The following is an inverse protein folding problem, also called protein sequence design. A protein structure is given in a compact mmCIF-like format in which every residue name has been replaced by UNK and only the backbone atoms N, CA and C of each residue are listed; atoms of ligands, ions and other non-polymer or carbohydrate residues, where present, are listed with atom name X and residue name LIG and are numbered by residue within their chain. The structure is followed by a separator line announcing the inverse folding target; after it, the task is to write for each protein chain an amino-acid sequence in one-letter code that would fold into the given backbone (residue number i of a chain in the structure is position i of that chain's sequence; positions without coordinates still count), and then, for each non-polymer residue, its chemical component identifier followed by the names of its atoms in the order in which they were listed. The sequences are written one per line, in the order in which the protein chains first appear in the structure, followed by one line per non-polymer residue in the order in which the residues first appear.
data_IF_233481627597
#
_entry.id   IF_233481627597
#
_cell.length_a   1.000
_cell.length_b   1.000
_cell.length_c   1.000
_cell.angle_alpha   90.00
_cell.angle_beta   90.00
_cell.angle_gamma   90.00
#
_symmetry.space_group_name_H-M   'P 1'
#
loop_
_entity.id
_entity.type
_entity.pdbx_description
1 polymer ?
#
# COMPACT_ATOMS: atom_id res chain seq x y z
N UNK A 1 -14.84 30.99 19.51
CA UNK A 1 -14.45 29.60 19.51
C UNK A 1 -13.77 29.31 18.06
N UNK A 2 -12.71 29.39 18.00
CA UNK A 2 -11.62 29.08 17.01
C UNK A 2 -11.92 27.54 16.31
N UNK A 3 -11.91 26.85 15.49
CA UNK A 3 -11.97 25.85 14.78
C UNK A 3 -10.02 26.17 14.06
N UNK A 4 -9.32 25.09 14.94
CA UNK A 4 -7.62 25.31 13.95
C UNK A 4 -8.01 24.60 13.24
N UNK A 5 -7.81 25.42 12.29
CA UNK A 5 -7.82 24.57 10.70
C UNK A 5 -6.45 23.78 10.98
N UNK A 6 -5.49 22.68 10.95
CA UNK A 6 -4.38 22.33 10.90
C UNK A 6 -4.17 21.66 9.07
N UNK A 7 -3.51 22.78 8.64
CA UNK A 7 -2.77 22.14 7.57
C UNK A 7 -1.55 21.60 7.48
N UNK A 8 -1.92 20.27 6.73
CA UNK A 8 -0.43 19.46 6.52
C UNK A 8 -0.45 19.34 4.83
N UNK A 9 0.80 20.40 4.65
CA UNK A 9 1.45 20.32 3.46
C UNK A 9 1.59 19.34 2.56
N UNK A 10 1.04 18.64 1.82
CA UNK A 10 1.85 17.28 1.05
C UNK A 10 2.90 17.66 -0.16
N UNK A 11 3.83 17.84 -0.27
CA UNK A 11 4.61 18.02 -1.41
C UNK A 11 4.51 19.23 -2.68
N UNK A 12 3.92 20.54 -1.72
CA UNK A 12 4.18 21.57 -2.69
C UNK A 12 3.19 21.61 -3.66
N UNK A 13 2.47 21.19 -4.05
CA UNK A 13 1.37 21.38 -4.94
C UNK A 13 -0.19 20.64 -5.07
N UNK A 14 -0.44 20.32 -3.66
CA UNK A 14 -1.82 19.53 -3.47
C UNK A 14 -2.31 19.82 -2.05
N UNK A 15 -3.23 20.73 -2.03
CA UNK A 15 -3.74 21.22 -0.76
C UNK A 15 -5.38 20.21 -0.19
N UNK A 16 -5.16 19.14 0.42
CA UNK A 16 -6.26 18.59 0.52
C UNK A 16 -6.90 18.72 1.80
N UNK A 17 -8.26 19.38 1.02
CA UNK A 17 -9.28 19.94 2.15
C UNK A 17 -10.01 18.50 2.77
N UNK A 18 -10.17 17.99 4.08
CA UNK A 18 -11.03 16.82 4.30
C UNK A 18 -12.22 17.57 5.31
N UNK A 19 -13.62 18.08 4.73
CA UNK A 19 -14.42 17.89 5.76
C UNK A 19 -15.49 17.14 5.78
N UNK A 20 -15.66 16.58 6.48
CA UNK A 20 -16.35 15.46 6.49
C UNK A 20 -17.92 15.65 6.56
N UNK A 21 -18.42 15.54 5.15
CA UNK A 21 -20.00 15.26 4.31
C UNK A 21 -19.39 15.61 2.95
N UNK A 22 -19.67 14.10 2.12
CA UNK A 22 -20.19 14.16 1.62
C UNK A 22 -20.83 12.71 1.19
N UNK A 23 -21.69 12.06 0.47
CA UNK A 23 -23.04 10.70 0.27
C UNK A 23 -22.93 10.84 -1.37
N UNK A 24 -22.78 9.49 -1.86
CA UNK A 24 -22.85 8.57 -2.90
C UNK A 24 -22.45 7.71 -3.28
N UNK A 25 -23.27 7.08 -3.16
CA UNK A 25 -24.33 6.34 -3.83
C UNK A 25 -24.05 6.32 -5.71
N UNK A 26 -23.70 5.16 -5.80
CA UNK A 26 -24.06 4.19 -7.17
C UNK A 26 -23.32 5.03 -8.80
N UNK A 27 -22.51 4.73 -9.23
CA UNK A 27 -22.84 3.98 -10.38
C UNK A 27 -21.30 3.23 -11.09
N UNK A 28 -21.47 1.90 -11.59
CA UNK A 28 -21.07 1.30 -11.90
C UNK A 28 -20.72 1.92 -13.30
N UNK A 29 -19.88 2.23 -13.57
CA UNK A 29 -19.21 2.28 -14.71
C UNK A 29 -17.67 1.77 -15.27
N UNK A 30 -18.14 1.30 -16.17
CA UNK A 30 -17.24 0.01 -16.65
C UNK A 30 -16.36 0.82 -17.34
N UNK A 31 -15.09 0.95 -16.76
CA UNK A 31 -14.03 1.85 -17.27
C UNK A 31 -12.62 0.42 -17.32
N UNK A 32 -13.24 0.03 -18.44
CA UNK A 32 -11.97 -0.59 -19.11
C UNK A 32 -10.93 0.28 -19.46
N UNK A 33 -10.22 0.37 -17.63
CA UNK A 33 -8.91 1.30 -17.50
C UNK A 33 -7.78 0.61 -17.99
N UNK A 34 -6.60 0.85 -18.91
CA UNK A 34 -5.28 0.28 -19.18
C UNK A 34 -4.95 -0.48 -17.79
N UNK A 35 -4.93 -1.95 -18.23
CA UNK A 35 -3.76 -2.25 -17.06
C UNK A 35 -2.13 -2.05 -16.70
N UNK A 36 -2.61 -1.21 -15.74
CA UNK A 36 -1.41 -0.71 -15.79
C UNK A 36 -0.97 -2.12 -14.78
N UNK A 37 0.22 -2.47 -15.69
CA UNK A 37 0.94 -3.60 -14.99
C UNK A 37 1.93 -3.17 -13.52
N UNK A 38 0.93 -3.32 -12.42
CA UNK A 38 1.36 -2.74 -11.08
C UNK A 38 2.24 -3.63 -10.55
N UNK A 39 3.60 -3.62 -11.33
CA UNK A 39 4.77 -4.78 -10.40
C UNK A 39 5.19 -3.59 -8.60
N UNK A 40 5.14 -5.38 -8.09
CA UNK A 40 5.13 -4.98 -6.73
C UNK A 40 6.32 -3.96 -6.22
N UNK A 41 7.67 -3.89 -6.71
CA UNK A 41 8.90 -2.93 -6.63
C UNK A 41 8.20 -1.84 -6.60
N UNK A 42 7.48 -1.32 -8.09
CA UNK A 42 7.32 0.28 -8.04
C UNK A 42 6.03 0.55 -7.27
N UNK A 43 5.50 -0.60 -6.68
CA UNK A 43 4.47 0.13 -5.31
C UNK A 43 4.83 0.71 -4.56
N UNK A 44 6.23 -0.71 -3.60
CA UNK A 44 6.78 -0.05 -2.73
C UNK A 44 7.78 1.17 -3.11
N UNK A 45 8.29 1.40 -4.03
CA UNK A 45 9.22 2.69 -4.68
C UNK A 45 8.52 3.77 -4.04
N UNK A 46 7.31 3.94 -4.98
CA UNK A 46 6.12 4.71 -4.77
C UNK A 46 5.91 5.06 -3.05
N UNK A 47 5.31 4.38 -2.11
CA UNK A 47 4.90 4.69 -1.19
C UNK A 47 6.05 4.83 -0.45
N UNK A 48 7.51 4.32 -0.76
CA UNK A 48 8.63 5.02 0.38
C UNK A 48 8.66 6.30 0.44
N UNK A 49 8.69 6.90 -1.00
CA UNK A 49 8.63 7.92 -1.75
C UNK A 49 7.41 9.18 -0.81
N UNK A 50 6.31 8.94 -0.99
CA UNK A 50 5.31 9.45 -0.46
C UNK A 50 5.67 9.36 1.03
N UNK A 51 6.03 8.18 1.63
CA UNK A 51 6.66 8.71 3.03
C UNK A 51 7.43 9.35 3.27
N UNK A 52 8.25 9.74 2.58
CA UNK A 52 9.41 10.63 2.65
C UNK A 52 10.64 9.58 3.55
N UNK A 53 10.63 8.48 3.60
CA UNK A 53 11.63 7.86 4.23
C UNK A 53 12.91 7.61 3.30
N UNK A 54 14.10 7.83 3.57
CA UNK A 54 14.99 7.47 3.31
C UNK A 54 15.25 5.66 3.18
N UNK A 55 16.11 5.13 2.54
CA UNK A 55 16.34 3.57 2.16
C UNK A 55 17.04 3.02 3.65
N UNK A 56 17.99 3.85 4.01
CA UNK A 56 18.40 3.07 5.84
C UNK A 56 17.06 3.86 6.17
N UNK A 57 16.31 4.66 6.41
CA UNK A 57 14.89 4.69 7.55
C UNK A 57 14.41 3.84 7.52
N UNK A 58 13.64 3.02 5.91
CA UNK A 58 13.08 2.05 5.67
C UNK A 58 13.74 0.37 6.29
N UNK A 59 15.01 0.31 6.23
CA UNK A 59 15.35 -0.93 6.09
C UNK A 59 15.20 -0.77 8.16
N UNK A 60 16.02 0.21 8.62
CA UNK A 60 15.69 -0.03 10.23
C UNK A 60 14.12 -0.07 10.78
N UNK A 61 13.09 0.96 9.96
CA UNK A 61 12.08 0.46 10.59
C UNK A 61 11.69 -1.04 10.40
N UNK A 62 12.15 -1.82 9.37
CA UNK A 62 11.67 -2.79 8.91
C UNK A 62 12.47 -4.26 9.28
N UNK A 63 13.82 -3.54 10.05
CA UNK A 63 14.45 -4.76 10.86
C UNK A 63 15.77 -5.38 8.99
N UNK A 64 15.49 -4.87 8.05
CA UNK A 64 16.19 -5.49 7.03
C UNK A 64 17.47 -4.49 6.61
N UNK A 65 18.26 -5.45 5.84
CA UNK A 65 19.42 -4.43 5.08
C UNK A 65 19.16 -3.76 3.97
N UNK A 66 19.87 -2.03 4.37
CA UNK A 66 19.42 -1.38 3.00
C UNK A 66 19.51 -2.20 1.42
N UNK A 67 20.59 -2.98 1.52
CA UNK A 67 20.52 -3.68 0.02
C UNK A 67 19.41 -4.50 -0.27
N UNK A 68 18.69 -4.88 0.69
CA UNK A 68 17.68 -5.63 0.69
C UNK A 68 16.79 -5.07 -0.33
N UNK A 69 16.30 -3.59 0.51
CA UNK A 69 15.61 -2.48 0.26
C UNK A 69 15.55 -1.84 -1.33
N UNK A 70 17.28 -1.56 -1.55
CA UNK A 70 17.70 -1.75 -2.81
C UNK A 70 17.61 -2.38 -4.42
N UNK A 71 17.77 -4.10 -3.58
CA UNK A 71 17.37 -5.28 -4.75
C UNK A 71 16.12 -5.24 -4.29
N UNK A 72 15.04 -4.97 -3.88
CA UNK A 72 13.24 -5.39 -4.05
C UNK A 72 12.95 -4.00 -5.02
N UNK A 73 13.28 -2.60 -4.68
CA UNK A 73 13.12 -2.04 -5.33
C UNK A 73 13.54 -1.84 -6.80
N UNK A 74 14.39 -2.86 -7.23
CA UNK A 74 15.04 -2.92 -8.59
C UNK A 74 14.70 -3.99 -9.00
N UNK A 75 13.25 -4.79 -8.42
CA UNK A 75 13.09 -6.30 -8.97
C UNK A 75 13.46 -7.28 -8.62
N UNK A 76 14.32 -7.35 -8.13
CA UNK A 76 14.95 -9.03 -7.98
C UNK A 76 14.26 -9.87 -7.24
N UNK A 77 13.78 -10.86 -7.79
CA UNK A 77 13.21 -11.88 -8.10
C UNK A 77 13.55 -12.90 -6.70
N UNK A 78 14.50 -12.73 -6.19
CA UNK A 78 15.22 -13.91 -4.94
C UNK A 78 15.34 -13.11 -3.78
N UNK A 79 14.02 -12.05 -3.86
CA UNK A 79 13.97 -11.49 -2.27
C UNK A 79 12.85 -12.44 -1.89
N UNK A 80 13.21 -12.84 -0.59
CA UNK A 80 12.42 -13.65 0.61
C UNK A 80 10.94 -12.88 1.10
N UNK A 81 9.91 -14.16 1.05
CA UNK A 81 8.61 -13.44 1.48
C UNK A 81 8.31 -12.90 2.61
N UNK A 82 9.09 -13.33 3.69
CA UNK A 82 9.37 -12.74 4.96
C UNK A 82 9.76 -11.17 5.37
N UNK A 83 10.50 -10.88 4.71
CA UNK A 83 11.63 -9.69 4.06
C UNK A 83 10.53 -8.60 3.46
N UNK A 84 9.48 -9.35 2.41
CA UNK A 84 8.10 -8.39 1.68
C UNK A 84 7.40 -8.18 2.64
N UNK A 85 7.28 -8.87 3.44
CA UNK A 85 5.74 -9.00 4.26
C UNK A 85 6.48 -7.92 5.50
N UNK A 86 7.22 -7.89 6.17
CA UNK A 86 8.35 -6.92 6.74
C UNK A 86 8.20 -5.32 6.61
N UNK A 87 8.91 -5.17 5.11
CA UNK A 87 8.13 -4.26 4.63
C UNK A 87 6.98 -3.57 4.33
N UNK A 88 5.97 -3.94 3.69
CA UNK A 88 4.69 -3.77 3.65
C UNK A 88 4.45 -3.64 4.86
N UNK A 89 4.27 -3.83 6.18
CA UNK A 89 3.76 -4.02 7.51
C UNK A 89 4.22 -2.64 7.93
N UNK A 90 5.79 -2.34 7.88
CA UNK A 90 6.25 -1.03 7.99
C UNK A 90 5.51 0.11 7.74
N UNK A 91 4.89 -0.29 5.72
CA UNK A 91 4.62 1.02 5.38
C UNK A 91 2.90 1.11 5.17
N UNK A 92 2.41 0.17 6.23
CA UNK A 92 1.04 0.14 6.71
C UNK A 92 0.22 -0.66 4.98
N UNK A 93 0.97 -1.63 4.28
CA UNK A 93 0.07 -2.12 3.46
C UNK A 93 -0.34 -3.32 3.17
N UNK A 94 -1.92 -3.53 3.06
CA UNK A 94 -2.45 -5.16 3.58
C UNK A 94 -2.44 -5.48 1.84
N UNK A 95 -2.14 -6.72 1.87
CA UNK A 95 -2.25 -7.86 0.64
C UNK A 95 -3.47 -7.96 0.63
N UNK A 96 -4.53 -8.35 -0.08
CA UNK A 96 -5.80 -8.85 -0.81
C UNK A 96 -5.79 -9.72 -1.26
N UNK A 97 -5.83 -11.22 -1.38
CA UNK A 97 -5.78 -12.18 -2.57
C UNK A 97 -6.81 -12.30 -3.04
N UNK A 98 -7.35 -12.16 -4.10
CA UNK A 98 -8.52 -12.24 -4.88
C UNK A 98 -8.40 -13.53 -5.95
N UNK A 99 -9.22 -14.38 -5.66
CA UNK A 99 -9.71 -15.74 -6.43
C UNK A 99 -11.19 -16.09 -6.64
N UNK A 100 -11.71 -16.86 -7.64
CA UNK A 100 -12.64 -17.56 -7.93
C UNK A 100 -12.99 -18.20 -6.68
N UNK A 101 -11.99 -18.93 -6.33
CA UNK A 101 -12.05 -20.22 -5.56
C UNK A 101 -12.35 -19.25 -4.05
N UNK A 102 -11.95 -18.31 -3.60
CA UNK A 102 -11.77 -17.66 -2.34
C UNK A 102 -13.44 -18.10 -1.39
N UNK A 103 -14.58 -18.16 -2.36
CA UNK A 103 -15.92 -18.59 -1.52
C UNK A 103 -15.44 -19.88 -1.04
N UNK A 104 -14.95 -20.58 -1.57
CA UNK A 104 -15.00 -22.26 -1.46
C UNK A 104 -13.99 -22.70 -0.20
N UNK A 105 -12.77 -21.80 -0.35
CA UNK A 105 -12.26 -21.48 0.81
C UNK A 105 -12.87 -20.93 1.99
N UNK A 106 -13.30 -19.78 1.53
CA UNK A 106 -14.04 -19.49 3.31
C UNK A 106 -15.20 -20.44 3.70
N UNK A 107 -15.60 -21.03 3.12
CA UNK A 107 -16.94 -22.27 3.89
C UNK A 107 -16.48 -23.20 3.57
N UNK A 108 -15.08 -23.59 3.71
CA UNK A 108 -13.90 -24.67 4.40
C UNK A 108 -13.41 -24.50 5.97
N UNK A 109 -12.91 -22.94 6.15
CA UNK A 109 -12.71 -22.84 7.43
C UNK A 109 -14.00 -22.56 8.16
N UNK A 110 -15.05 -22.56 7.94
CA UNK A 110 -16.28 -22.45 8.56
C UNK A 110 -16.43 -23.67 9.54
N UNK A 111 -16.54 -24.96 8.07
CA UNK A 111 -17.13 -26.22 8.80
C UNK A 111 -15.94 -27.24 9.59
N UNK A 112 -14.91 -26.82 10.27
CA UNK A 112 -14.11 -27.34 11.28
C UNK A 112 -14.41 -27.06 12.99
N UNK A 113 -15.82 -26.48 12.88
CA UNK A 113 -16.25 -26.04 14.58
C UNK A 113 -17.43 -27.31 15.08
#
# INVERSE_FOLDING_TARGET
MSKIIHFYCYNGKYCLFYSTSFCFRVKIFIFTAMAAKNNLHDIILFHRKQAGLSRNQLAELAGVGKTVIYDLEKGKKTVKWSTITSILHTLNITINFESPLMEKYEKSLGENT
#
